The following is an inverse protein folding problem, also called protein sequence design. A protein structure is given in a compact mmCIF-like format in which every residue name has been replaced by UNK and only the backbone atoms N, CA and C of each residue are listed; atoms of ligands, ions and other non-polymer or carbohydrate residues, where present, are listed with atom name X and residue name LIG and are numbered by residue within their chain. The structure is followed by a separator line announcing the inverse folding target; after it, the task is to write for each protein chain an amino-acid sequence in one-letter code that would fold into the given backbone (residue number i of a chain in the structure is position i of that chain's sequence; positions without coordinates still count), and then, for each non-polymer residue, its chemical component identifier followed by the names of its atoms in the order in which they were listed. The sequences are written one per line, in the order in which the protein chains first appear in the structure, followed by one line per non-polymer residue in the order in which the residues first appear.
data_IF_490649120841
#
_entry.id   IF_490649120841
#
_cell.length_a   1.000
_cell.length_b   1.000
_cell.length_c   1.000
_cell.angle_alpha   90.00
_cell.angle_beta   90.00
_cell.angle_gamma   90.00
#
_symmetry.space_group_name_H-M   'P 1'
#
loop_
_entity.id
_entity.type
_entity.pdbx_description
1 polymer ?
#
# COMPACT_ATOMS: atom_id res chain seq x y z
N UNK A 1 -55.21 -1.62 59.55
CA UNK A 1 -54.10 -0.46 59.16
C UNK A 1 -52.75 -1.31 60.29
N UNK A 2 -51.95 -1.54 59.02
CA UNK A 2 -50.57 -2.44 59.93
C UNK A 2 -49.69 -1.38 59.08
N UNK A 3 -49.20 -0.35 59.38
CA UNK A 3 -47.91 0.40 58.51
C UNK A 3 -46.75 -0.22 58.43
N UNK A 4 -46.21 -0.44 57.15
CA UNK A 4 -44.93 -1.00 57.03
C UNK A 4 -43.93 0.39 57.11
N UNK A 5 -43.31 0.38 58.27
CA UNK A 5 -42.32 1.70 58.76
C UNK A 5 -41.37 1.31 57.52
N UNK A 6 -41.27 2.17 56.19
CA UNK A 6 -39.98 2.12 54.98
C UNK A 6 -39.16 2.99 55.86
N UNK A 7 -37.85 1.88 55.81
CA UNK A 7 -36.58 2.59 55.79
C UNK A 7 -36.42 3.09 54.67
N UNK A 8 -35.54 4.54 54.62
CA UNK A 8 -35.08 5.26 53.73
C UNK A 8 -33.75 4.43 53.80
N UNK A 9 -33.68 3.93 52.40
CA UNK A 9 -32.26 3.42 51.40
C UNK A 9 -31.48 4.37 51.46
N UNK A 10 -30.64 4.91 52.37
CA UNK A 10 -29.50 6.01 52.48
C UNK A 10 -28.98 5.62 51.34
N UNK A 11 -29.56 6.63 49.93
CA UNK A 11 -28.41 6.77 48.55
C UNK A 11 -27.68 6.70 48.72
N UNK A 12 -26.40 6.42 48.75
CA UNK A 12 -25.05 6.48 48.75
C UNK A 12 -24.34 7.36 47.74
N UNK A 13 -24.92 8.55 47.56
CA UNK A 13 -24.68 9.41 46.47
C UNK A 13 -23.11 9.42 46.07
N UNK A 14 -22.10 9.16 45.45
CA UNK A 14 -21.08 9.53 45.14
C UNK A 14 -20.74 10.88 45.07
N UNK A 15 -20.39 11.94 45.93
CA UNK A 15 -20.42 13.21 45.91
C UNK A 15 -19.07 13.26 45.06
N UNK A 16 -19.41 14.22 44.38
CA UNK A 16 -17.86 15.23 43.69
C UNK A 16 -17.20 15.73 45.03
N UNK A 17 -17.24 16.32 45.79
CA UNK A 17 -16.64 16.27 46.42
C UNK A 17 -15.54 15.31 46.98
N UNK A 18 -15.79 13.99 47.49
CA UNK A 18 -15.22 12.98 47.93
C UNK A 18 -14.28 12.48 46.56
N UNK A 19 -14.60 12.52 45.35
CA UNK A 19 -13.84 12.57 44.14
C UNK A 19 -12.33 13.51 44.14
N UNK A 20 -12.57 14.93 44.70
CA UNK A 20 -11.98 15.97 44.79
C UNK A 20 -10.75 15.76 45.92
N UNK A 21 -11.98 15.48 47.29
CA UNK A 21 -10.81 14.78 48.42
C UNK A 21 -9.50 13.66 48.14
N UNK A 22 -9.81 13.11 47.65
CA UNK A 22 -9.38 11.89 47.20
C UNK A 22 -8.02 11.86 46.57
N UNK A 23 -8.72 13.24 45.20
CA UNK A 23 -7.56 13.33 44.18
C UNK A 23 -6.35 14.43 45.35
N UNK A 24 -6.80 15.35 46.27
CA UNK A 24 -6.22 16.13 46.74
C UNK A 24 -5.27 15.76 48.15
N UNK A 25 -5.53 14.54 48.46
CA UNK A 25 -5.03 13.26 49.69
C UNK A 25 -3.45 12.90 48.68
N UNK A 26 -4.09 12.34 47.70
CA UNK A 26 -2.79 11.18 47.20
C UNK A 26 -2.47 11.86 45.59
N UNK A 27 -2.15 13.32 45.65
CA UNK A 27 -1.17 13.47 44.59
C UNK A 27 -0.54 13.46 44.16
N UNK A 28 0.58 13.08 45.04
CA UNK A 28 2.00 13.11 45.62
C UNK A 28 2.33 11.59 44.95
N UNK A 29 1.48 10.89 45.10
CA UNK A 29 1.36 9.90 44.47
C UNK A 29 1.00 9.39 43.32
N UNK A 30 0.12 9.82 42.70
CA UNK A 30 -0.58 9.95 41.46
C UNK A 30 0.64 11.17 40.27
N UNK A 31 1.41 11.67 41.20
CA UNK A 31 2.28 12.42 40.36
C UNK A 31 3.54 11.83 40.31
N UNK A 32 4.04 11.31 41.36
CA UNK A 32 5.32 10.43 41.37
C UNK A 32 5.37 9.27 40.14
N UNK A 33 3.95 8.61 39.91
CA UNK A 33 3.60 7.45 38.96
C UNK A 33 3.67 8.10 37.60
N UNK A 34 3.00 9.01 37.64
CA UNK A 34 3.14 10.11 36.33
C UNK A 34 5.20 10.30 35.93
N UNK A 35 5.28 10.35 36.51
CA UNK A 35 7.00 11.28 36.33
C UNK A 35 7.85 9.69 35.95
N UNK A 36 7.46 8.60 36.42
CA UNK A 36 8.00 7.64 36.44
C UNK A 36 7.33 7.06 35.16
N UNK A 37 6.33 6.61 34.66
CA UNK A 37 5.68 6.31 33.21
C UNK A 37 6.48 7.47 32.37
N UNK A 38 6.57 8.85 32.12
CA UNK A 38 7.38 9.89 31.57
C UNK A 38 8.96 9.51 31.81
N UNK A 39 9.61 8.46 33.04
CA UNK A 39 10.81 8.13 32.54
C UNK A 39 10.75 7.00 31.76
N UNK A 40 9.85 5.79 32.20
CA UNK A 40 9.44 4.66 31.25
C UNK A 40 9.78 4.93 29.64
N UNK A 41 8.71 6.21 29.47
CA UNK A 41 8.74 6.31 28.26
C UNK A 41 9.84 6.67 27.62
N UNK A 42 10.53 7.56 27.79
CA UNK A 42 12.18 8.53 27.46
C UNK A 42 12.77 7.26 27.69
N UNK A 43 13.16 6.34 28.49
CA UNK A 43 14.15 5.52 28.36
C UNK A 43 13.42 4.63 26.96
N UNK A 44 12.22 4.36 26.68
CA UNK A 44 11.76 3.52 25.54
C UNK A 44 12.41 4.51 24.04
N UNK A 45 12.05 5.21 23.88
CA UNK A 45 12.35 6.37 22.85
C UNK A 45 14.23 6.11 22.89
N UNK A 46 14.57 6.12 23.93
CA UNK A 46 16.33 5.98 23.43
C UNK A 46 16.90 4.67 23.24
N UNK A 47 15.94 3.59 23.78
CA UNK A 47 16.20 2.20 23.37
C UNK A 47 15.94 1.78 21.52
N UNK A 48 14.58 2.53 21.36
CA UNK A 48 14.41 1.93 20.38
C UNK A 48 14.64 3.18 18.86
N UNK A 49 15.10 2.25 17.84
CA UNK A 49 15.69 2.62 16.82
C UNK A 49 14.70 3.51 16.19
N UNK A 50 15.44 4.97 15.25
CA UNK A 50 14.52 5.35 14.54
C UNK A 50 14.46 5.00 13.22
N UNK A 51 13.36 5.24 12.73
CA UNK A 51 12.54 4.31 11.26
C UNK A 51 12.64 5.50 10.54
N UNK A 52 12.79 5.68 9.12
CA UNK A 52 12.36 6.45 8.20
C UNK A 52 11.02 5.74 7.37
N UNK A 53 10.53 6.27 6.69
CA UNK A 53 9.10 5.74 6.07
C UNK A 53 9.54 6.21 4.24
N UNK A 54 10.09 5.14 3.61
CA UNK A 54 9.98 5.33 2.19
C UNK A 54 8.77 5.27 1.40
N UNK A 55 8.43 5.87 0.84
CA UNK A 55 6.77 5.74 -0.17
C UNK A 55 7.09 5.89 -1.27
N UNK A 56 6.56 5.17 -2.29
CA UNK A 56 6.29 4.80 -3.89
C UNK A 56 4.99 4.75 -4.25
N UNK A 57 4.55 5.28 -5.36
CA UNK A 57 3.50 4.94 -6.12
C UNK A 57 3.88 4.28 -7.51
N UNK A 58 3.61 3.02 -7.65
CA UNK A 58 3.91 2.61 -8.53
C UNK A 58 2.81 2.24 -9.68
N UNK A 59 3.04 3.35 -10.93
CA UNK A 59 1.52 3.08 -11.97
C UNK A 59 2.00 1.60 -12.63
N UNK A 60 1.21 0.99 -12.25
CA UNK A 60 0.94 -0.79 -13.28
C UNK A 60 0.97 -0.52 -14.61
N UNK A 61 2.27 -1.27 -15.19
CA UNK A 61 1.92 -1.35 -16.82
C UNK A 61 0.65 -1.76 -17.24
N UNK A 62 0.33 -1.15 -18.45
CA UNK A 62 -1.21 -1.32 -19.04
C UNK A 62 -1.13 -1.58 -20.84
N UNK A 63 -1.88 -2.63 -21.30
CA UNK A 63 -1.91 -3.14 -22.76
C UNK A 63 -3.38 -3.04 -22.88
N UNK A 64 -3.64 -2.21 -24.33
CA UNK A 64 -4.60 -1.98 -24.75
C UNK A 64 -5.08 -2.89 -25.60
N UNK A 65 -5.97 -3.69 -24.77
CA UNK A 65 -6.16 -5.52 -25.51
C UNK A 65 -7.81 -5.44 -26.44
N UNK A 66 -8.53 -4.58 -25.71
CA UNK A 66 -9.78 -4.71 -25.94
C UNK A 66 -10.53 -3.27 -27.01
N UNK A 67 -10.98 -2.98 -27.97
CA UNK A 67 -12.09 -2.20 -29.00
C UNK A 67 -13.00 -1.62 -28.16
N UNK A 68 -13.32 -2.13 -27.22
CA UNK A 68 -14.56 -1.40 -26.25
C UNK A 68 -14.03 -0.28 -25.73
N UNK A 69 -14.67 0.69 -25.97
CA UNK A 69 -13.95 2.18 -25.37
C UNK A 69 -13.73 2.25 -23.58
N UNK A 70 -14.16 1.39 -22.96
CA UNK A 70 -14.35 1.34 -21.13
C UNK A 70 -13.57 1.88 -21.00
N UNK A 71 -11.90 2.02 -21.20
CA UNK A 71 -10.63 2.34 -20.71
C UNK A 71 -10.00 2.79 -22.04
N UNK A 72 -9.65 4.17 -22.12
CA UNK A 72 -8.74 5.38 -23.13
C UNK A 72 -6.94 4.61 -22.75
N UNK A 73 -6.97 4.31 -21.88
CA UNK A 73 -5.51 3.87 -20.97
C UNK A 73 -5.62 2.31 -20.74
N UNK A 74 -6.12 1.56 -21.34
CA UNK A 74 -6.14 0.07 -21.54
C UNK A 74 -6.12 -1.07 -20.36
N UNK A 75 -6.22 -1.92 -20.21
CA UNK A 75 -5.69 -3.23 -19.04
C UNK A 75 -4.44 -3.11 -18.75
N UNK A 76 -4.68 -3.23 -17.29
CA UNK A 76 -3.63 -3.50 -16.67
C UNK A 76 -3.42 -4.73 -16.67
N UNK A 77 -1.93 -5.07 -17.19
CA UNK A 77 -1.11 -5.86 -17.60
C UNK A 77 -1.21 -6.78 -16.24
N UNK A 78 -1.13 -6.76 -15.25
CA UNK A 78 -1.63 -7.10 -13.83
C UNK A 78 -2.28 -6.49 -13.20
N UNK A 79 -3.13 -7.46 -12.04
CA UNK A 79 -4.09 -6.87 -11.28
C UNK A 79 -3.58 -6.65 -10.18
N UNK A 80 -3.44 -5.09 -9.69
CA UNK A 80 -2.70 -4.44 -8.56
C UNK A 80 -2.97 -5.76 -7.29
N UNK A 81 -4.29 -6.10 -7.13
CA UNK A 81 -4.46 -7.42 -6.02
C UNK A 81 -3.12 -8.88 -6.05
N UNK A 82 -3.08 -9.02 -7.63
CA UNK A 82 -2.18 -10.18 -7.96
C UNK A 82 -0.64 -9.94 -7.64
N UNK A 83 -0.49 -8.28 -7.72
CA UNK A 83 0.91 -8.15 -7.35
C UNK A 83 0.89 -7.89 -5.75
N UNK A 84 0.31 -7.34 -5.38
CA UNK A 84 0.10 -7.79 -3.73
C UNK A 84 0.25 -9.00 -3.21
N UNK A 85 -0.63 -10.20 -3.27
CA UNK A 85 -0.87 -11.03 -3.17
C UNK A 85 0.91 -12.04 -3.64
N UNK A 86 1.36 -11.30 -4.75
CA UNK A 86 2.94 -12.35 -4.71
C UNK A 86 3.64 -11.28 -4.11
N UNK A 87 3.53 -10.05 -3.22
CA UNK A 87 4.82 -9.67 -2.83
C UNK A 87 4.39 -9.78 -1.33
N UNK A 88 3.33 -10.82 -0.79
CA UNK A 88 3.56 -11.81 0.88
C UNK A 88 4.30 -13.00 0.37
N UNK A 89 4.42 -13.31 -0.69
CA UNK A 89 5.47 -15.34 -0.75
C UNK A 89 7.21 -14.24 -0.70
N UNK A 90 7.36 -14.92 0.34
CA UNK A 90 8.95 -14.40 0.09
C UNK A 90 9.90 -14.58 -0.79
N UNK A 91 9.21 -15.88 -2.10
CA UNK A 91 10.12 -16.41 -2.85
C UNK A 91 10.09 -15.18 -4.26
N UNK A 92 9.32 -14.63 -3.91
CA UNK A 92 9.48 -13.02 -4.96
C UNK A 92 10.47 -12.01 -5.04
N UNK A 93 11.16 -11.80 -4.01
CA UNK A 93 12.27 -11.51 -3.81
C UNK A 93 13.83 -12.18 -3.79
N UNK A 94 14.38 -10.91 -4.44
CA UNK A 94 15.77 -11.46 -5.32
C UNK A 94 16.83 -10.33 -3.68
N UNK A 95 18.18 -11.55 -4.26
CA UNK A 95 19.55 -11.13 -3.41
C UNK A 95 19.54 -10.16 -3.30
N UNK A 96 19.43 -8.96 -4.84
CA UNK A 96 19.99 -7.40 -4.96
C UNK A 96 18.79 -6.72 -4.00
N UNK A 97 17.53 -7.24 -3.74
CA UNK A 97 16.27 -6.25 -2.64
C UNK A 97 16.77 -6.51 -1.07
N UNK A 98 17.28 -7.88 -0.93
CA UNK A 98 17.98 -8.55 0.81
C UNK A 98 18.85 -7.38 0.52
N UNK A 99 19.76 -7.01 -0.24
CA UNK A 99 20.94 -6.30 -0.19
C UNK A 99 20.70 -5.18 -0.06
N UNK A 100 20.13 -4.06 -0.40
CA UNK A 100 19.56 -3.04 -1.26
C UNK A 100 18.84 -2.53 0.59
N UNK A 101 18.05 -3.77 1.03
CA UNK A 101 17.09 -3.37 1.95
C UNK A 101 17.65 -3.74 3.68
N UNK A 102 19.60 -3.89 3.48
CA UNK A 102 19.89 -4.40 4.51
C UNK A 102 19.57 -5.55 5.57
N UNK A 103 19.41 -6.53 4.94
CA UNK A 103 18.67 -7.91 5.00
C UNK A 103 19.40 -8.88 5.11
N UNK A 104 21.06 -8.89 4.84
CA UNK A 104 22.13 -9.21 4.69
C UNK A 104 22.13 -10.27 6.18
N UNK A 105 22.50 -11.62 6.08
CA UNK A 105 22.99 -12.55 7.14
C UNK A 105 21.72 -12.72 8.21
N UNK A 106 20.41 -12.28 7.68
CA UNK A 106 18.92 -12.74 8.82
C UNK A 106 19.01 -14.25 8.90
N UNK A 107 18.44 -14.88 9.64
CA UNK A 107 17.75 -16.13 9.57
C UNK A 107 17.03 -16.32 8.14
N UNK A 108 15.87 -15.55 8.00
CA UNK A 108 14.59 -15.81 6.80
C UNK A 108 15.31 -14.18 6.28
N UNK A 109 15.60 -13.72 5.26
CA UNK A 109 15.85 -12.13 4.69
C UNK A 109 14.73 -12.08 4.00
N UNK A 110 14.23 -12.88 2.99
CA UNK A 110 12.77 -12.81 2.38
C UNK A 110 11.46 -12.70 2.59
N UNK A 111 11.59 -13.59 4.21
CA UNK A 111 9.93 -13.41 5.14
C UNK A 111 10.24 -12.10 5.94
N UNK A 112 11.12 -11.63 5.98
CA UNK A 112 11.59 -10.01 6.75
C UNK A 112 11.09 -9.19 5.65
N UNK A 113 11.86 -9.37 4.86
CA UNK A 113 11.26 -8.22 3.57
C UNK A 113 9.28 -8.28 3.38
N UNK A 114 9.20 -9.28 2.86
CA UNK A 114 7.26 -9.69 2.28
C UNK A 114 6.88 -8.72 3.73
N UNK A 115 6.85 -9.04 5.16
CA UNK A 115 6.81 -7.98 6.41
C UNK A 115 7.08 -6.91 6.29
N UNK A 116 8.30 -6.41 5.99
CA UNK A 116 8.57 -5.02 5.63
C UNK A 116 7.87 -3.80 4.85
N UNK A 117 7.98 -4.55 3.72
CA UNK A 117 7.31 -4.16 2.19
C UNK A 117 5.68 -4.31 2.13
N UNK A 118 5.12 -3.16 2.52
CA UNK A 118 3.75 -2.91 2.37
C UNK A 118 3.41 -2.55 1.21
N UNK A 119 2.91 -3.47 -0.03
CA UNK A 119 2.15 -2.79 -1.01
C UNK A 119 0.45 -3.07 -0.61
N UNK A 120 -0.33 -1.71 -0.79
CA UNK A 120 -1.54 -1.90 -1.01
C UNK A 120 -2.02 -0.91 -2.49
N UNK A 121 -3.16 -0.72 -2.58
CA UNK A 121 -3.79 -0.74 -3.73
C UNK A 121 -4.06 1.06 -2.86
N UNK A 122 -4.32 2.06 -4.16
CA UNK A 122 -4.58 3.53 -3.73
C UNK A 122 -5.87 3.44 -3.89
N UNK A 123 -6.64 3.99 -2.81
CA UNK A 123 -7.88 4.49 -2.99
C UNK A 123 -8.85 5.17 -4.15
N UNK A 124 -9.48 4.83 -4.92
CA UNK A 124 -9.74 5.41 -6.05
C UNK A 124 -9.00 5.66 -7.51
N UNK A 125 -8.31 4.79 -7.24
CA UNK A 125 -7.07 4.49 -9.05
C UNK A 125 -6.77 2.96 -8.09
N UNK A 126 -7.55 2.31 -9.61
CA UNK A 126 -7.10 0.62 -9.93
C UNK A 126 -5.83 0.49 -11.00
N UNK A 127 -4.96 1.19 -11.16
CA UNK A 127 -4.10 1.15 -11.90
C UNK A 127 -2.51 1.36 -11.04
N UNK A 128 -3.03 2.10 -9.89
CA UNK A 128 -1.43 2.36 -8.94
C UNK A 128 -1.50 1.61 -7.59
N UNK A 129 -0.16 0.77 -7.53
CA UNK A 129 -0.34 0.39 -6.10
C UNK A 129 0.92 1.14 -5.41
N UNK A 130 1.02 1.50 -4.22
CA UNK A 130 1.37 2.41 -3.08
C UNK A 130 2.51 1.21 -2.49
N UNK A 131 3.58 1.17 -2.66
CA UNK A 131 4.73 0.35 -1.67
C UNK A 131 5.24 1.66 -0.43
N UNK A 132 4.83 1.07 0.88
CA UNK A 132 5.41 1.36 2.20
C UNK A 132 7.00 0.55 2.68
N UNK A 133 7.67 1.19 2.80
CA UNK A 133 8.84 0.23 3.91
C UNK A 133 9.94 1.50 4.69
N UNK A 134 9.79 0.98 6.09
CA UNK A 134 10.42 1.49 7.05
C UNK A 134 11.76 0.87 7.62
N UNK A 135 12.68 1.91 7.11
CA UNK A 135 14.23 1.18 8.06
C UNK A 135 14.59 1.95 8.66
N UNK A 136 15.77 1.93 9.45
CA UNK A 136 16.40 2.31 10.36
C UNK A 136 17.60 3.62 9.18
N UNK A 137 18.00 3.47 8.02
CA UNK A 137 18.52 4.24 7.43
C UNK A 137 17.61 5.40 6.55
N UNK A 138 17.67 6.89 6.14
CA UNK A 138 17.06 7.37 5.41
C UNK A 138 17.23 6.58 3.88
N UNK A 139 19.10 6.69 3.45
CA UNK A 139 19.26 5.66 1.96
C UNK A 139 18.97 4.57 2.12
N UNK A 140 19.02 3.63 2.94
CA UNK A 140 18.38 2.33 2.95
C UNK A 140 17.06 2.43 2.50
N UNK A 141 15.86 2.85 3.53
CA UNK A 141 14.74 3.07 2.66
C UNK A 141 14.19 3.42 1.26
N UNK A 142 15.06 4.45 1.16
CA UNK A 142 15.27 4.66 -0.76
C UNK A 142 15.80 3.40 -1.52
N UNK A 143 17.04 3.22 -1.16
CA UNK A 143 17.47 1.98 -1.79
C UNK A 143 16.23 1.11 -1.99
N UNK A 144 15.78 0.40 -0.88
CA UNK A 144 15.30 -0.84 -0.62
C UNK A 144 13.96 -0.42 -1.65
N UNK A 145 13.54 0.77 -1.63
CA UNK A 145 12.08 1.01 -2.34
C UNK A 145 12.37 1.15 -3.70
N UNK A 146 13.70 1.45 -4.16
CA UNK A 146 14.06 1.59 -5.04
C UNK A 146 13.97 0.25 -6.31
N UNK A 147 14.91 -0.65 -5.66
CA UNK A 147 15.27 -1.97 -5.71
C UNK A 147 13.79 -3.03 -6.30
N UNK A 148 13.02 -2.43 -5.17
CA UNK A 148 11.60 -3.41 -5.31
C UNK A 148 10.56 -2.70 -6.60
N UNK A 149 10.63 -1.74 -7.05
CA UNK A 149 10.56 -0.82 -7.69
C UNK A 149 10.86 -1.66 -8.80
N UNK A 150 12.24 -1.57 -9.01
CA UNK A 150 12.62 -1.79 -10.13
C UNK A 150 12.53 -3.78 -10.45
N UNK A 151 12.56 -4.35 -9.51
CA UNK A 151 11.86 -5.89 -9.49
C UNK A 151 10.03 -5.87 -10.28
N UNK A 152 9.37 -5.07 -9.75
CA UNK A 152 8.09 -4.97 -10.29
C UNK A 152 8.13 -4.79 -11.70
N UNK A 153 8.80 -4.05 -11.95
CA UNK A 153 9.25 -3.15 -13.57
C UNK A 153 9.69 -3.99 -14.30
N UNK A 154 11.15 -4.67 -14.19
CA UNK A 154 11.63 -6.08 -14.68
C UNK A 154 10.35 -7.28 -14.80
N UNK A 155 9.42 -7.37 -14.01
CA UNK A 155 8.85 -8.49 -14.07
C UNK A 155 7.34 -8.56 -14.59
N UNK A 156 6.87 -7.07 -14.89
CA UNK A 156 5.73 -7.25 -15.93
C UNK A 156 6.32 -6.51 -17.13
N UNK A 157 7.99 -6.19 -17.56
CA UNK A 157 8.64 -5.65 -18.68
C UNK A 157 8.56 -7.03 -19.34
N UNK A 158 8.82 -8.32 -18.72
CA UNK A 158 8.99 -10.27 -19.01
C UNK A 158 7.47 -10.30 -19.55
N UNK A 159 6.66 -9.84 -18.44
CA UNK A 159 4.68 -10.32 -19.01
C UNK A 159 4.75 -9.38 -20.45
N UNK A 160 4.91 -8.15 -20.84
CA UNK A 160 4.66 -7.57 -21.58
C UNK A 160 5.35 -7.78 -23.00
N UNK A 161 6.47 -8.49 -22.90
CA UNK A 161 7.51 -8.84 -24.02
C UNK A 161 6.92 -9.76 -25.05
N UNK A 162 6.17 -11.03 -24.60
CA UNK A 162 6.12 -11.67 -25.72
C UNK A 162 4.76 -10.84 -26.46
N UNK A 163 3.74 -10.33 -25.85
CA UNK A 163 2.43 -9.65 -26.22
C UNK A 163 3.63 -8.38 -27.64
N UNK A 164 4.32 -7.63 -27.35
CA UNK A 164 4.94 -6.66 -27.79
C UNK A 164 5.63 -7.36 -29.60
N UNK A 165 5.78 -8.48 -29.18
CA UNK A 165 6.77 -9.48 -29.81
C UNK A 165 5.56 -9.80 -31.18
N UNK A 166 4.70 -10.61 -30.43
CA UNK A 166 3.36 -10.87 -30.99
C UNK A 166 2.57 -9.83 -32.15
N UNK A 167 2.60 -8.60 -31.58
CA UNK A 167 2.08 -7.96 -31.94
C UNK A 167 2.82 -7.04 -33.42
N UNK A 168 3.67 -7.34 -33.22
CA UNK A 168 4.83 -7.04 -33.98
C UNK A 168 5.04 -8.18 -35.65
N UNK A 169 4.60 -9.01 -35.05
CA UNK A 169 4.66 -10.54 -36.21
C UNK A 169 3.22 -10.29 -36.75
N UNK A 170 2.16 -9.98 -36.24
CA UNK A 170 1.14 -9.89 -36.56
C UNK A 170 1.00 -8.74 -37.48
N UNK A 171 1.43 -7.44 -37.27
CA UNK A 171 1.91 -5.93 -37.92
C UNK A 171 2.62 -6.83 -39.18
N UNK A 172 3.08 -7.23 -39.58
CA UNK A 172 4.25 -7.46 -40.75
C UNK A 172 3.22 -8.52 -41.54
N UNK A 173 2.50 -9.53 -40.49
CA UNK A 173 1.59 -10.31 -41.89
C UNK A 173 0.19 -9.42 -41.98
N UNK A 174 -0.01 -8.61 -41.02
CA UNK A 174 -1.48 -7.78 -41.72
C UNK A 174 -1.21 -6.66 -43.07
N UNK A 175 0.55 -6.39 -42.95
CA UNK A 175 0.84 -5.16 -43.53
C UNK A 175 1.04 -6.09 -45.03
N UNK A 176 1.93 -7.25 -45.98
CA UNK A 176 1.65 -7.81 -46.55
C UNK A 176 0.42 -8.18 -47.30
N UNK A 177 -0.79 -8.91 -46.18
CA UNK A 177 -1.80 -9.08 -46.56
C UNK A 177 -2.39 -8.11 -46.90
N UNK A 178 -2.75 -6.92 -46.44
CA UNK A 178 -3.08 -5.47 -47.07
C UNK A 178 -2.65 -5.32 -48.41
N UNK A 179 -1.00 -5.21 -48.75
CA UNK A 179 -0.61 -4.82 -49.94
C UNK A 179 -0.76 -5.64 -50.85
N UNK A 180 -1.18 -7.02 -50.98
CA UNK A 180 -2.03 -7.91 -51.93
C UNK A 180 -3.01 -7.47 -52.34
N UNK A 181 -4.04 -7.39 -50.96
CA UNK A 181 -5.71 -6.73 -51.22
C UNK A 181 -5.74 -5.79 -52.03
N UNK A 182 -4.86 -4.79 -51.75
CA UNK A 182 -4.61 -3.29 -52.24
C UNK A 182 -4.66 -3.57 -54.08
N UNK A 183 -3.38 -4.26 -54.12
CA UNK A 183 -3.10 -4.47 -55.94
C UNK A 183 -4.64 -5.16 -56.46
N UNK A 184 -4.95 -6.42 -55.50
CA UNK A 184 -6.03 -6.73 -55.94
C UNK A 184 -7.51 -5.53 -56.56
N UNK A 185 -8.07 -5.40 -55.47
CA UNK A 185 -8.59 -3.53 -55.84
C UNK A 185 -8.09 -2.97 -57.04
N UNK A 186 -7.30 -2.57 -56.87
CA UNK A 186 -6.53 -1.39 -57.88
C UNK A 186 -6.30 -2.16 -59.13
N UNK A 187 -6.61 -3.24 -59.39
CA UNK A 187 -6.74 -4.28 -60.79
C UNK A 187 -7.99 -3.99 -61.53
N UNK A 188 -8.88 -4.59 -59.85
CA UNK A 188 -10.19 -4.41 -60.37
C UNK A 188 -11.08 -2.90 -60.87
N UNK A 189 -10.80 -1.91 -60.05
CA UNK A 189 -11.03 -0.33 -60.88
C UNK A 189 -10.30 -0.02 -62.15
N UNK A 190 -9.47 -0.81 -62.34
CA UNK A 190 -8.98 -0.81 -63.91
C UNK A 190 -9.82 -1.13 -64.78
N UNK A 191 -10.13 -2.81 -64.73
CA UNK A 191 -10.90 -3.73 -66.05
C UNK A 191 -12.82 -3.29 -65.16
N UNK A 192 -13.01 -2.05 -64.80
CA UNK A 192 -14.23 -2.05 -64.76
C UNK A 192 -15.07 -2.93 -64.00
N UNK A 193 -15.06 -3.95 -62.88
CA UNK A 193 -15.33 -4.84 -62.15
C UNK A 193 -15.51 -4.13 -60.64
N UNK A 194 -15.43 -3.19 -60.53
CA UNK A 194 -16.11 -2.12 -59.40
C UNK A 194 -17.21 -2.51 -58.53
N UNK A 195 -18.19 -3.50 -58.88
CA UNK A 195 -19.57 -3.41 -58.61
C UNK A 195 -19.52 -5.24 -57.97
N UNK A 196 -17.95 -5.95 -58.53
CA UNK A 196 -17.99 -7.48 -58.04
C UNK A 196 -18.20 -7.58 -56.48
N UNK A 197 -18.67 -8.52 -56.27
CA UNK A 197 -18.82 -9.08 -54.88
C UNK A 197 -17.61 -9.26 -54.33
N UNK A 198 -16.42 -9.81 -54.84
CA UNK A 198 -15.18 -9.61 -54.67
C UNK A 198 -14.48 -8.54 -54.52
N UNK A 199 -14.83 -7.38 -55.57
CA UNK A 199 -14.12 -6.20 -55.27
C UNK A 199 -14.37 -5.57 -53.83
N UNK A 200 -16.41 -5.56 -53.16
CA UNK A 200 -16.70 -5.20 -52.02
C UNK A 200 -15.93 -5.88 -50.91
N UNK A 201 -15.76 -7.42 -51.18
CA UNK A 201 -15.26 -8.27 -50.03
C UNK A 201 -13.57 -7.83 -49.74
N UNK A 202 -12.85 -7.68 -51.03
CA UNK A 202 -11.71 -7.09 -50.66
C UNK A 202 -11.49 -5.95 -50.16
N UNK A 203 -11.95 -4.71 -50.49
CA UNK A 203 -12.20 -3.24 -49.75
C UNK A 203 -12.78 -2.93 -48.37
N UNK A 204 -13.27 -3.49 -48.20
CA UNK A 204 -13.72 -4.07 -46.82
C UNK A 204 -12.59 -4.71 -46.06
N UNK A 205 -12.11 -5.37 -46.92
CA UNK A 205 -10.46 -6.49 -46.21
C UNK A 205 -9.48 -5.56 -45.88
N UNK A 206 -9.52 -3.99 -47.19
CA UNK A 206 -8.63 -3.26 -47.15
C UNK A 206 -8.81 -2.09 -45.50
N UNK A 207 -10.01 -2.08 -45.86
CA UNK A 207 -10.18 -1.27 -44.34
C UNK A 207 -9.91 -1.75 -42.99
N UNK A 208 -10.44 -3.02 -42.75
CA UNK A 208 -10.30 -3.84 -41.67
C UNK A 208 -8.39 -3.50 -41.64
N UNK A 209 -7.65 -4.41 -42.39
CA UNK A 209 -6.34 -4.51 -42.05
C UNK A 209 -6.08 -2.95 -41.85
N UNK A 210 -6.60 -2.06 -42.73
CA UNK A 210 -5.80 -0.90 -42.11
C UNK A 210 -6.24 -0.56 -40.77
N UNK A 211 -7.35 -0.81 -40.66
CA UNK A 211 -7.61 -0.19 -39.29
C UNK A 211 -6.85 -1.25 -37.91
N UNK A 212 -6.84 -2.42 -37.85
CA UNK A 212 -6.27 -3.73 -37.46
C UNK A 212 -4.22 -2.95 -36.97
N UNK A 213 -3.70 -2.46 -38.47
CA UNK A 213 -2.19 -2.21 -38.75
C UNK A 213 -2.42 -0.96 -37.62
N UNK A 214 -3.16 -0.05 -37.78
CA UNK A 214 -3.26 1.62 -36.63
C UNK A 214 -3.15 1.00 -35.71
N UNK A 215 -4.18 -0.09 -34.91
CA UNK A 215 -4.18 -0.95 -33.64
C UNK A 215 -2.72 -1.29 -33.20
N UNK A 216 -2.35 -2.38 -33.70
CA UNK A 216 -1.09 -2.88 -33.26
C UNK A 216 -0.15 -1.86 -33.51
N UNK A 217 0.12 -1.02 -34.69
CA UNK A 217 0.96 -0.02 -34.69
C UNK A 217 1.02 0.85 -33.09
N UNK A 218 0.29 1.27 -32.61
CA UNK A 218 -0.22 2.40 -31.56
C UNK A 218 0.13 1.46 -30.71
N UNK A 219 -0.48 0.14 -30.05
CA UNK A 219 0.12 -0.52 -28.83
C UNK A 219 2.02 -0.99 -29.13
N UNK A 220 2.19 -0.95 -30.40
CA UNK A 220 4.37 -1.51 -30.28
C UNK A 220 4.34 0.66 -29.60
N UNK A 221 4.14 1.53 -30.56
CA UNK A 221 5.01 2.88 -30.08
C UNK A 221 4.50 3.24 -28.61
N UNK A 222 3.22 2.52 -28.06
CA UNK A 222 2.65 3.40 -26.77
C UNK A 222 3.51 2.77 -25.91
N UNK A 223 4.23 1.29 -26.05
CA UNK A 223 5.19 0.51 -25.26
C UNK A 223 5.96 0.91 -24.52
N UNK A 224 6.54 1.74 -24.30
CA UNK A 224 7.47 2.82 -23.18
C UNK A 224 6.35 4.00 -22.44
N UNK A 225 5.10 4.14 -22.88
CA UNK A 225 4.56 5.05 -22.18
C UNK A 225 3.98 4.60 -21.46
N UNK A 226 3.45 3.42 -21.73
CA UNK A 226 2.24 2.30 -20.37
C UNK A 226 3.25 1.29 -19.85
N UNK A 227 4.56 1.16 -20.01
CA UNK A 227 5.70 0.56 -18.99
C UNK A 227 5.30 1.11 -17.72
N UNK A 228 5.69 -0.26 -16.46
CA UNK A 228 5.87 0.37 -15.14
C UNK A 228 6.77 1.41 -15.00
N UNK A 229 5.68 2.47 -13.73
CA UNK A 229 6.92 3.66 -13.96
C UNK A 229 6.76 4.29 -12.55
N UNK A 230 7.20 5.06 -12.02
CA UNK A 230 7.01 5.88 -10.48
C UNK A 230 6.23 6.86 -11.06
N UNK A 231 4.96 7.11 -10.76
CA UNK A 231 4.01 8.36 -10.25
C UNK A 231 4.74 9.30 -10.17
N UNK A 232 5.70 9.55 -8.98
CA UNK A 232 6.45 10.39 -8.49
C UNK A 232 8.01 9.80 -8.00
N UNK A 233 8.90 10.24 -7.85
CA UNK A 233 9.73 9.63 -7.40
C UNK A 233 9.67 9.62 -6.27
N UNK A 234 10.83 8.35 -5.39
CA UNK A 234 10.47 7.73 -4.40
C UNK A 234 10.48 8.56 -3.28
N UNK A 235 9.35 9.09 -2.41
CA UNK A 235 9.65 10.23 -1.36
C UNK A 235 10.79 9.09 -0.04
N UNK A 236 11.04 9.63 0.67
CA UNK A 236 11.56 9.46 2.21
C UNK A 236 11.20 10.48 3.31
N UNK A 237 11.09 9.87 4.22
CA UNK A 237 10.58 11.22 5.68
C UNK A 237 11.73 12.00 5.37
N UNK A 238 12.24 13.37 5.70
CA UNK A 238 13.18 13.98 6.54
C UNK A 238 13.12 13.79 7.94
N UNK A 239 12.37 13.00 8.81
CA UNK A 239 12.20 13.08 10.19
C UNK A 239 11.85 11.30 10.13
N UNK A 240 12.09 10.70 11.27
CA UNK A 240 11.67 9.09 11.68
C UNK A 240 10.45 9.45 11.70
N UNK A 241 9.44 8.44 11.26
CA UNK A 241 8.18 8.19 11.53
C UNK A 241 8.02 7.39 13.04
N UNK A 242 9.09 6.86 13.53
CA UNK A 242 9.01 6.40 14.69
C UNK A 242 10.17 5.97 15.49
N UNK A 243 10.57 6.37 16.52
CA UNK A 243 8.97 6.36 17.48
C UNK A 243 8.93 7.57 17.51
N UNK A 244 7.31 8.17 17.51
CA UNK A 244 6.82 9.87 17.87
C UNK A 244 6.91 9.94 19.13
N UNK A 245 7.95 10.17 18.87
CA UNK A 245 8.71 11.23 20.73
C UNK A 245 7.39 11.78 21.52
N UNK A 246 7.03 12.96 20.77
CA UNK A 246 5.62 13.92 21.65
C UNK A 246 4.46 12.63 21.61
N UNK A 247 4.55 11.87 20.67
CA UNK A 247 3.10 11.04 21.68
C UNK A 247 3.74 10.21 22.52
N UNK A 248 4.54 8.70 22.44
CA UNK A 248 5.39 8.32 23.22
C UNK A 248 5.24 9.40 24.46
N UNK A 249 5.91 9.99 24.95
CA UNK A 249 6.00 10.90 26.75
C UNK A 249 4.23 11.08 26.72
N UNK A 250 3.26 11.60 26.06
CA UNK A 250 2.06 11.90 26.80
C UNK A 250 1.42 10.98 27.13
N UNK A 251 1.64 9.61 26.33
CA UNK A 251 1.13 8.07 26.36
C UNK A 251 1.47 7.75 27.32
N UNK A 252 2.53 8.06 27.85
CA UNK A 252 3.36 7.43 28.82
C UNK A 252 3.32 8.09 30.39
N UNK A 253 3.18 9.58 30.43
CA UNK A 253 2.57 10.43 31.29
C UNK A 253 1.12 9.64 31.85
N UNK A 254 0.18 9.35 30.54
CA UNK A 254 -1.40 8.89 30.76
C UNK A 254 -1.10 7.52 31.35
N UNK A 255 -0.56 6.83 31.23
CA UNK A 255 -0.51 5.27 31.84
C UNK A 255 0.28 5.64 32.82
N UNK A 256 1.47 6.54 33.17
CA UNK A 256 2.06 6.54 34.57
C UNK A 256 0.85 7.28 35.66
N UNK A 257 -0.08 8.01 35.43
CA UNK A 257 -1.13 8.85 36.49
C UNK A 257 -2.22 7.89 36.18
N UNK A 258 -2.25 7.10 35.56
CA UNK A 258 -4.02 5.49 35.33
C UNK A 258 -3.24 4.69 36.19
N UNK A 259 -1.81 4.44 36.70
CA UNK A 259 -1.39 3.58 37.12
C UNK A 259 -1.46 4.13 38.67
N UNK A 260 -0.65 5.53 39.13
CA UNK A 260 -0.77 5.95 40.38
C UNK A 260 -2.57 5.72 40.99
N UNK A 261 -3.57 6.44 39.87
CA UNK A 261 -4.91 6.10 40.51
C UNK A 261 -5.40 5.08 41.16
N UNK A 262 -4.84 4.07 40.22
CA UNK A 262 -5.46 2.25 40.56
C UNK A 262 -4.62 2.03 41.94
N UNK A 263 -3.43 2.73 41.97
CA UNK A 263 -2.42 2.08 43.09
C UNK A 263 -3.17 2.64 44.45
N UNK A 264 -3.54 3.77 44.31
CA UNK A 264 -3.81 4.30 45.88
C UNK A 264 -5.17 3.94 45.85
N UNK A 265 -6.16 4.32 44.92
CA UNK A 265 -7.72 2.94 44.96
C UNK A 265 -7.01 1.57 45.68
N UNK A 266 -6.34 0.96 44.99
CA UNK A 266 -6.23 -0.21 45.56
C UNK A 266 -5.50 -0.59 47.67
N UNK A 267 -4.68 0.85 47.38
CA UNK A 267 -3.77 0.80 48.64
C UNK A 267 -5.30 1.10 49.80
N UNK A 268 -5.76 2.22 49.51
CA UNK A 268 -7.26 2.77 50.50
C UNK A 268 -8.03 1.80 50.64
N UNK A 269 -8.81 0.88 49.67
CA UNK A 269 -9.19 -0.69 49.78
C UNK A 269 -8.69 -1.40 50.58
N UNK A 270 -7.50 -1.60 50.25
CA UNK A 270 -6.54 -2.57 51.04
C UNK A 270 -6.35 -2.76 52.40
N UNK A 271 -6.30 -0.73 52.83
CA UNK A 271 -6.13 -0.25 54.01
C UNK A 271 -7.78 -0.27 54.92
N UNK A 272 -8.81 0.11 54.22
CA UNK A 272 -10.08 -0.65 54.59
C UNK A 272 -10.71 -1.55 55.62
N UNK A 273 -10.36 -2.57 54.09
CA UNK A 273 -10.48 -4.18 54.68
C UNK A 273 -9.97 -4.58 56.02
N UNK A 274 -8.37 -3.92 56.04
CA UNK A 274 -7.96 -4.46 57.57
C UNK A 274 -8.54 -3.51 58.53
N UNK A 275 -8.70 -2.42 58.24
CA UNK A 275 -9.18 -1.71 59.73
C UNK A 275 -10.62 -2.29 59.80
N UNK A 276 -11.91 -3.13 58.69
CA UNK A 276 -13.05 -3.21 59.43
C UNK A 276 -13.25 -5.14 60.15
N UNK A 277 -11.77 -5.71 59.79
CA UNK A 277 -11.42 -7.29 60.57
C UNK A 277 -10.96 -7.39 62.06
N UNK A 278 -10.61 -5.97 62.57
CA UNK A 278 -10.67 -5.76 64.30
C UNK A 278 -11.77 -5.55 65.28
#
# INVERSE_FOLDING_TARGET
MSEQSFQPIADDEISIKDIVDFLVESWKAIIAAGLLGVAAALTFVMVTPSQYEATAQIQMAQISINNNNTNPLGSNVELPSLLIARHQVPSTYTEDEIKACGLEGKKMPQEALSKLAKFTPVKGVDSIVELKIRLESKEGALACAQALFENVKESQSLIIKPYIEEAKSLLAKYQVRLQETQSLVAKADKSGSALSAAYLANRDEVKFLTDESIRLNALITSGDARQTKLVAPVYVSDLPVFPKKRISLVLGLLAGLLVGLLLVLLRKAWNSYKAGTK
#
